data_IF_416593794515
#
_entry.id   IF_416593794515
#
_cell.length_a   1.000
_cell.length_b   1.000
_cell.length_c   1.000
_cell.angle_alpha   90.00
_cell.angle_beta   90.00
_cell.angle_gamma   90.00
#
_symmetry.space_group_name_H-M   'P 1'
#
loop_
_entity.id
_entity.type
_entity.pdbx_description
1 polymer ?
#
# COMPACT_ATOMS: atom_id res chain seq x y z
N UNK A 1 -19.07 -1.58 -0.73
CA UNK A 1 -19.33 -2.58 -1.12
C UNK A 1 -18.13 -3.42 -2.14
N UNK A 2 -17.55 -2.24 -2.80
CA UNK A 2 -16.90 -1.98 -3.72
C UNK A 2 -15.16 -2.06 -3.01
N UNK A 3 -14.85 -1.21 -2.16
CA UNK A 3 -13.85 -1.28 -1.71
C UNK A 3 -13.25 -2.58 -1.05
N UNK A 4 -14.49 -3.18 -0.03
CA UNK A 4 -14.32 -4.15 0.74
C UNK A 4 -13.78 -5.30 -0.60
N UNK A 5 -14.12 -5.83 -1.56
CA UNK A 5 -14.38 -6.51 -2.62
C UNK A 5 -12.83 -6.18 -3.21
N UNK A 6 -12.11 -4.99 -3.38
CA UNK A 6 -10.84 -4.49 -3.98
C UNK A 6 -10.27 -5.38 -3.20
N UNK A 7 -9.72 -4.83 -2.03
CA UNK A 7 -9.06 -5.05 -0.91
C UNK A 7 -9.12 -6.76 -1.01
N UNK A 8 -10.13 -7.46 -0.86
CA UNK A 8 -10.03 -8.84 -0.48
C UNK A 8 -9.52 -9.65 -2.32
N UNK A 9 -9.82 -8.87 -3.41
CA UNK A 9 -9.63 -9.52 -4.17
C UNK A 9 -7.73 -9.35 -4.24
N UNK A 10 -7.14 -8.19 -3.91
CA UNK A 10 -5.79 -8.03 -3.75
C UNK A 10 -5.20 -8.73 -2.82
N UNK A 11 -5.71 -8.82 -1.53
CA UNK A 11 -5.35 -9.67 -0.60
C UNK A 11 -5.43 -11.49 -1.24
N UNK A 12 -5.89 -11.65 -1.97
CA UNK A 12 -6.19 -13.29 -2.82
C UNK A 12 -4.83 -13.34 -3.60
N UNK A 13 -4.77 -12.36 -4.40
CA UNK A 13 -3.87 -11.82 -4.99
C UNK A 13 -1.97 -12.07 -4.37
N UNK A 14 -2.02 -12.19 -3.39
CA UNK A 14 -1.33 -11.79 -2.21
C UNK A 14 -0.68 -13.18 -2.12
N UNK A 15 -2.00 -13.94 -1.23
CA UNK A 15 -1.77 -15.16 -1.23
C UNK A 15 -1.36 -16.14 -2.23
N UNK A 16 -1.96 -15.92 -3.26
CA UNK A 16 -1.40 -16.89 -4.82
C UNK A 16 -0.09 -16.43 -5.43
N UNK A 17 0.65 -15.44 -5.20
CA UNK A 17 1.39 -14.54 -6.07
C UNK A 17 2.57 -14.10 -5.41
N UNK A 18 2.28 -13.74 -4.41
CA UNK A 18 3.50 -12.64 -3.51
C UNK A 18 4.51 -13.67 -2.82
N UNK A 19 4.52 -14.94 -2.71
CA UNK A 19 5.46 -16.21 -2.14
C UNK A 19 6.31 -16.60 -3.18
N UNK A 20 6.32 -16.37 -4.87
CA UNK A 20 6.46 -17.04 -5.64
C UNK A 20 7.47 -15.50 -6.35
N UNK A 21 7.22 -14.29 -5.94
CA UNK A 21 7.78 -13.00 -6.72
C UNK A 21 9.23 -13.03 -5.71
N UNK A 22 10.32 -13.27 -6.19
CA UNK A 22 11.88 -13.09 -6.01
C UNK A 22 11.61 -11.60 -5.89
N UNK A 23 12.41 -11.21 -4.12
CA UNK A 23 12.83 -9.68 -3.67
C UNK A 23 13.17 -9.04 -4.81
N UNK A 24 14.40 -9.70 -5.92
CA UNK A 24 15.22 -8.87 -6.79
C UNK A 24 14.62 -8.51 -7.92
N UNK A 25 13.13 -9.66 -8.56
CA UNK A 25 12.91 -9.06 -9.51
C UNK A 25 11.79 -8.05 -9.88
N UNK A 26 12.11 -6.86 -10.53
CA UNK A 26 11.29 -6.07 -10.83
C UNK A 26 10.04 -6.15 -11.61
N UNK A 27 10.01 -7.15 -11.68
CA UNK A 27 8.49 -7.43 -12.71
C UNK A 27 7.10 -6.74 -12.22
N UNK A 28 7.20 -5.94 -12.10
CA UNK A 28 5.86 -4.86 -12.19
C UNK A 28 5.08 -5.31 -13.35
N UNK A 29 5.42 -4.56 -14.27
CA UNK A 29 4.63 -5.34 -15.37
C UNK A 29 3.55 -6.61 -15.63
N UNK A 30 4.15 -7.48 -14.66
CA UNK A 30 3.44 -9.01 -14.73
C UNK A 30 1.96 -8.62 -13.76
N UNK A 31 1.99 -7.57 -13.04
CA UNK A 31 1.00 -7.56 -11.99
C UNK A 31 0.46 -6.42 -12.06
N UNK A 32 0.09 -5.89 -13.20
CA UNK A 32 -0.69 -4.62 -13.54
C UNK A 32 -2.09 -4.78 -12.79
N UNK A 33 -2.90 -5.60 -12.68
CA UNK A 33 -4.45 -5.99 -12.04
C UNK A 33 -4.22 -5.78 -10.19
N UNK A 34 -3.05 -6.22 -9.48
CA UNK A 34 -2.25 -6.01 -8.67
C UNK A 34 -2.55 -4.35 -8.23
N UNK A 35 -1.83 -4.12 -8.91
CA UNK A 35 -1.40 -2.38 -8.44
C UNK A 35 -2.66 -1.26 -8.66
N UNK A 36 -3.12 -1.86 -9.81
CA UNK A 36 -4.56 -0.95 -9.99
C UNK A 36 -5.76 -0.73 -8.89
N UNK A 37 -5.51 -2.44 -8.42
CA UNK A 37 -7.00 -2.71 -7.19
C UNK A 37 -6.01 -1.84 -6.17
N UNK A 38 -4.75 -1.88 -5.54
CA UNK A 38 -3.94 -1.26 -4.91
C UNK A 38 -4.17 0.25 -5.16
N UNK A 39 -3.75 0.61 -5.56
CA UNK A 39 -4.05 2.02 -6.10
C UNK A 39 -5.20 2.49 -6.00
N UNK A 40 -6.76 2.13 -6.71
CA UNK A 40 -7.85 2.61 -5.79
C UNK A 40 -8.15 2.25 -4.43
N UNK A 41 -7.67 1.11 -4.12
CA UNK A 41 -7.97 1.73 -2.42
C UNK A 41 -7.34 2.68 -1.57
N UNK A 42 -5.90 3.02 -2.21
CA UNK A 42 -5.37 4.05 -1.44
C UNK A 42 -5.92 5.31 -1.89
N UNK A 43 -6.50 5.13 -3.42
CA UNK A 43 -7.30 6.73 -3.31
C UNK A 43 -8.80 6.76 -2.89
N UNK A 44 -9.15 5.82 -2.53
CA UNK A 44 -10.79 5.65 -2.12
C UNK A 44 -10.12 6.06 -0.75
N UNK A 45 -8.82 5.51 0.14
CA UNK A 45 -8.87 5.82 1.31
C UNK A 45 -8.41 7.65 1.47
N UNK A 46 -7.63 7.91 0.99
CA UNK A 46 -7.11 9.19 0.79
C UNK A 46 -8.00 10.49 0.40
N UNK A 47 -8.93 10.34 -0.11
CA UNK A 47 -9.50 11.10 -0.76
C UNK A 47 -11.02 11.13 -0.30
N UNK A 48 -11.42 9.81 0.18
CA UNK A 48 -13.06 10.15 0.79
C UNK A 48 -13.14 9.49 2.15
N UNK A 49 -12.19 10.37 2.86
CA UNK A 49 -12.22 10.68 4.40
C UNK A 49 -13.16 10.08 5.15
N UNK A 50 -14.96 10.52 4.79
CA UNK A 50 -15.27 9.83 5.25
C UNK A 50 -15.88 8.02 5.55
N UNK A 51 -15.16 7.78 4.30
CA UNK A 51 -14.50 6.01 4.86
C UNK A 51 -13.29 5.38 6.10
N UNK A 52 -12.50 6.23 6.08
CA UNK A 52 -11.73 6.17 7.40
C UNK A 52 -12.44 6.87 8.57
N UNK A 53 -12.71 8.05 8.63
CA UNK A 53 -13.67 8.41 9.53
C UNK A 53 -14.60 7.48 10.75
N UNK A 54 -14.57 6.47 10.42
CA UNK A 54 -15.12 5.27 11.25
C UNK A 54 -14.59 5.78 12.81
N UNK A 55 -14.57 5.41 13.97
CA UNK A 55 -14.89 5.45 15.65
C UNK A 55 -13.56 5.17 15.89
N UNK A 56 -13.13 3.95 15.35
CA UNK A 56 -11.95 3.40 15.51
C UNK A 56 -11.32 2.92 14.02
N UNK A 57 -10.01 3.66 14.09
CA UNK A 57 -8.64 3.68 12.84
C UNK A 57 -8.51 1.96 12.90
N UNK A 58 -7.82 1.50 13.95
CA UNK A 58 -7.31 0.34 14.12
C UNK A 58 -8.49 -0.87 13.51
N UNK A 59 -9.35 -0.49 13.46
CA UNK A 59 -10.26 -1.50 12.96
C UNK A 59 -10.33 -1.68 11.36
N UNK A 60 -10.28 -0.02 10.82
CA UNK A 60 -10.10 -0.21 9.69
C UNK A 60 -8.45 -0.72 8.89
N UNK A 61 -7.64 -0.72 9.85
CA UNK A 61 -6.86 -0.99 9.33
C UNK A 61 -6.92 -2.76 9.30
N UNK A 62 -7.59 -3.60 9.78
CA UNK A 62 -7.50 -5.03 10.41
C UNK A 62 -8.58 -5.03 8.73
N UNK A 63 -9.69 -4.37 9.09
CA UNK A 63 -10.89 -4.91 7.86
C UNK A 63 -10.22 -4.43 6.45
N UNK A 64 -9.69 -3.88 6.25
CA UNK A 64 -8.77 -3.28 4.66
C UNK A 64 -7.38 -4.23 4.40
N UNK A 65 -7.12 -4.98 5.57
CA UNK A 65 -5.64 -5.77 5.71
C UNK A 65 -4.84 -4.46 5.22
N UNK A 66 -4.57 -3.33 5.74
CA UNK A 66 -3.39 -2.44 4.84
C UNK A 66 -2.04 -2.93 5.06
N UNK A 67 -2.12 -3.70 6.19
CA UNK A 67 -0.23 -4.09 6.93
C UNK A 67 -0.34 -5.03 5.33
N UNK A 68 -1.09 -5.70 5.13
CA UNK A 68 -0.72 -6.94 3.86
C UNK A 68 -0.25 -6.31 2.73
N UNK A 69 -1.49 -5.98 2.44
CA UNK A 69 -1.45 -5.05 1.38
C UNK A 69 -0.09 -4.03 0.90
N UNK A 70 0.09 -3.15 1.96
CA UNK A 70 1.03 -2.23 1.46
C UNK A 70 2.93 -2.34 1.70
N UNK A 71 2.69 -3.75 2.73
CA UNK A 71 4.07 -4.35 2.59
C UNK A 71 4.41 -6.12 2.07
N UNK A 72 3.66 -6.23 1.17
CA UNK A 72 3.88 -7.39 0.68
C UNK A 72 5.03 -7.37 -0.61
N UNK A 73 5.48 -8.82 -0.85
CA UNK A 73 6.88 -8.54 -1.93
C UNK A 73 6.93 -8.05 -3.28
N UNK A 74 5.50 -7.77 -3.55
CA UNK A 74 5.10 -6.86 -4.80
C UNK A 74 5.29 -5.56 -4.96
N UNK A 75 5.28 -5.16 -3.39
CA UNK A 75 5.81 -3.26 -2.92
C UNK A 75 5.21 -2.24 -4.31
N UNK A 76 3.68 -2.46 -3.74
CA UNK A 76 2.49 -1.62 -4.43
C UNK A 76 3.29 -0.37 -4.03
N UNK A 77 3.92 -0.02 -2.93
CA UNK A 77 4.13 2.05 -2.80
C UNK A 77 5.42 2.08 -3.78
N UNK A 78 5.90 1.27 -4.85
CA UNK A 78 7.27 1.44 -5.30
C UNK A 78 6.62 1.74 -6.77
N UNK A 79 4.82 1.73 -6.90
CA UNK A 79 4.69 1.43 -8.42
C UNK A 79 3.06 2.80 -8.53
N UNK A 80 2.48 2.65 -7.65
CA UNK A 80 1.71 3.36 -7.89
C UNK A 80 2.45 4.89 -7.29
N UNK A 81 0.97 6.03 -8.00
CA UNK A 81 1.63 7.08 -7.99
C UNK A 81 1.83 7.44 -6.58
N UNK A 82 2.67 8.85 -6.75
CA UNK A 82 3.56 9.40 -5.70
C UNK A 82 2.37 10.24 -4.75
N UNK A 83 1.64 10.73 -6.08
CA UNK A 83 1.11 12.04 -5.53
C UNK A 83 -0.22 11.41 -4.38
N UNK A 84 -1.18 9.56 -5.00
CA UNK A 84 -1.77 9.25 -4.28
C UNK A 84 -1.57 8.56 -2.54
N UNK A 85 -0.23 8.36 -3.01
CA UNK A 85 0.77 7.65 -1.94
C UNK A 85 1.18 8.47 -0.50
N UNK A 86 1.73 9.50 -1.08
CA UNK A 86 1.76 10.89 -0.40
C UNK A 86 0.33 11.61 0.38
N UNK A 87 -0.72 11.07 -0.12
CA UNK A 87 -2.21 11.77 0.66
C UNK A 87 -2.64 10.93 1.39
N UNK A 88 -2.23 9.33 0.91
CA UNK A 88 -2.77 8.42 1.66
C UNK A 88 -2.00 8.62 3.12
N UNK A 89 -0.81 8.53 2.76
CA UNK A 89 0.65 8.63 4.26
C UNK A 89 0.20 10.03 5.08
N UNK A 90 -0.51 11.37 4.89
CA UNK A 90 -0.71 12.61 5.31
C UNK A 90 -1.90 12.10 6.09
N UNK A 91 -2.92 11.69 5.52
CA UNK A 91 -4.69 10.97 5.94
C UNK A 91 -4.08 10.11 7.06
N UNK A 92 -3.36 9.02 7.05
CA UNK A 92 -3.18 8.13 7.85
C UNK A 92 -2.24 8.45 9.20
N UNK A 93 -1.48 9.63 8.84
CA UNK A 93 -0.95 10.60 9.81
C UNK A 93 -2.03 11.31 11.09
N UNK A 94 -3.07 11.89 10.10
CA UNK A 94 -4.16 12.79 10.72
C UNK A 94 -4.69 11.68 11.68
N UNK A 95 -5.01 10.87 11.26
CA UNK A 95 -5.78 9.55 11.52
C UNK A 95 -5.24 8.93 12.60
N UNK A 96 -3.89 9.07 12.98
CA UNK A 96 -2.95 8.22 14.20
C UNK A 96 -2.46 6.65 13.67
N UNK A 97 -3.03 6.29 12.02
CA UNK A 97 -3.04 5.19 11.70
C UNK A 97 -1.22 4.46 11.53
N UNK A 98 -0.63 5.33 11.78
CA UNK A 98 0.82 5.72 11.76
C UNK A 98 1.42 4.18 11.80
N UNK A 99 1.11 4.10 13.70
CA UNK A 99 1.42 2.57 14.19
C UNK A 99 1.03 1.59 13.88
N UNK A 100 0.08 1.53 13.70
CA UNK A 100 -0.89 0.64 13.11
C UNK A 100 -0.12 -0.10 11.82
N UNK A 101 0.39 0.97 11.04
CA UNK A 101 0.99 0.20 9.63
C UNK A 101 2.37 0.40 9.65
N UNK A 102 2.71 0.23 10.61
CA UNK A 102 4.29 -0.35 10.83
C UNK A 102 4.42 -1.98 10.84
N UNK A 103 5.81 -2.21 9.82
CA UNK A 103 5.55 -3.62 9.52
C UNK A 103 6.06 -4.55 10.30
N UNK A 104 5.86 -5.59 10.59
CA UNK A 104 6.59 -6.50 11.45
C UNK A 104 8.31 -6.60 11.81
N UNK A 105 9.01 -5.64 11.20
CA UNK A 105 10.72 -5.30 11.16
C UNK A 105 10.53 -3.87 11.71
N UNK A 106 9.67 -2.81 11.96
CA UNK A 106 9.63 -1.76 12.41
C UNK A 106 9.26 -0.63 11.51
N UNK A 107 9.50 -0.91 10.25
CA UNK A 107 9.54 -0.15 8.72
C UNK A 107 8.22 0.65 8.66
N UNK A 108 8.56 1.77 8.69
CA UNK A 108 7.08 2.92 8.74
C UNK A 108 6.61 2.92 6.99
N UNK A 109 5.59 3.41 6.96
CA UNK A 109 5.54 3.60 5.24
C UNK A 109 6.39 4.74 4.82
N UNK A 110 6.64 5.68 5.30
CA UNK A 110 7.64 6.19 5.31
C UNK A 110 8.85 5.63 5.29
N UNK A 111 9.65 4.99 5.28
CA UNK A 111 10.79 4.25 5.40
C UNK A 111 10.86 3.59 4.47
N UNK A 112 9.05 2.72 4.16
CA UNK A 112 9.35 2.33 2.83
C UNK A 112 9.42 3.09 1.22
N UNK A 113 8.66 4.46 1.73
CA UNK A 113 8.45 4.90 0.55
C UNK A 113 10.03 5.73 -0.07
N UNK A 114 11.07 6.30 1.22
CA UNK A 114 12.12 7.36 1.43
C UNK A 114 13.11 6.19 0.76
N UNK A 115 13.37 4.83 1.38
CA UNK A 115 14.08 3.41 1.44
C UNK A 115 13.47 3.18 -0.44
N UNK A 116 12.45 3.48 -0.94
CA UNK A 116 12.50 3.09 -2.28
C UNK A 116 12.35 4.74 -3.19
N UNK A 117 12.79 5.55 -2.36
CA UNK A 117 13.59 6.94 -3.19
C UNK A 117 14.63 6.96 -3.57
N UNK A 118 15.68 6.05 -2.86
CA UNK A 118 16.88 5.97 -3.53
C UNK A 118 17.51 5.69 -4.75
N UNK A 119 16.44 4.65 -5.36
CA UNK A 119 16.69 4.25 -6.19
C UNK A 119 16.20 4.59 -7.99
N UNK A 120 16.18 5.84 -7.92
CA UNK A 120 15.80 6.28 -9.14
C UNK A 120 16.68 8.05 -9.35
N UNK A 121 18.11 7.95 -8.30
CA UNK A 121 19.06 8.92 -9.01
C UNK A 121 20.31 8.15 -9.59
N UNK A 122 19.98 7.59 -10.86
CA UNK A 122 21.01 6.40 -11.52
C UNK A 122 20.80 6.18 -12.90
N UNK A 123 20.20 7.34 -13.64
CA UNK A 123 20.52 7.50 -15.12
C UNK A 123 20.53 8.72 -15.92
N UNK A 124 21.77 9.30 -15.88
CA UNK A 124 22.45 10.61 -16.72
C UNK A 124 22.47 9.53 -17.64
N UNK A 125 22.62 9.51 -18.68
CA UNK A 125 22.71 9.27 -19.96
C UNK A 125 22.41 10.23 -21.27
#
# INVERSE_FOLDING_TARGET
KVLVHLVRCAAQYIDQKDGAVALSEQNWHRHPEFYNWVQAVLHVLAFQSETLMRPDPAKCVETFHLKKLLHCKLNPLKVISTEVTDTFIKEAEAMGLHEHLIDSNGASLYQVVQGNMGEFSGSKR
#
